data_IF_711552340432
#
_entry.id   IF_711552340432
#
_cell.length_a   1.000
_cell.length_b   1.000
_cell.length_c   1.000
_cell.angle_alpha   90.00
_cell.angle_beta   90.00
_cell.angle_gamma   90.00
#
_symmetry.space_group_name_H-M   'P 1'
#
loop_
_entity.id
_entity.type
_entity.pdbx_description
1 polymer ?
#
# COMPACT_ATOMS: atom_id res chain seq x y z
N UNK A 1 -27.80 -15.61 5.18
CA UNK A 1 -27.18 -16.38 3.90
C UNK A 1 -26.90 -15.38 2.53
N UNK A 2 -25.54 -15.66 2.12
CA UNK A 2 -25.67 -14.40 0.86
C UNK A 2 -26.88 -15.51 -0.47
N UNK A 3 -27.31 -14.45 -0.87
CA UNK A 3 -28.43 -14.85 -2.04
C UNK A 3 -27.76 -14.96 -3.30
N UNK A 4 -27.26 -15.85 -4.14
CA UNK A 4 -26.54 -15.98 -5.32
C UNK A 4 -27.40 -14.91 -6.61
N UNK A 5 -26.48 -14.04 -7.10
CA UNK A 5 -27.22 -13.60 -8.38
C UNK A 5 -27.88 -14.33 -9.17
N UNK A 6 -28.10 -13.71 -10.21
CA UNK A 6 -29.15 -14.77 -11.21
C UNK A 6 -28.41 -14.34 -12.60
N UNK A 7 -28.49 -14.79 -13.48
CA UNK A 7 -28.14 -14.79 -14.96
C UNK A 7 -28.20 -13.43 -15.07
N UNK A 8 -29.41 -12.97 -14.98
CA UNK A 8 -30.32 -12.12 -15.68
C UNK A 8 -29.35 -10.65 -14.72
N UNK A 9 -29.33 -10.51 -13.16
CA UNK A 9 -28.31 -9.89 -12.58
C UNK A 9 -26.81 -9.35 -12.78
N UNK A 10 -26.57 -10.53 -12.88
CA UNK A 10 -24.80 -10.69 -13.57
C UNK A 10 -24.73 -9.95 -14.90
N UNK A 11 -25.86 -10.46 -15.84
CA UNK A 11 -25.50 -9.67 -17.60
C UNK A 11 -25.98 -8.22 -17.09
N UNK A 12 -27.44 -8.01 -16.78
CA UNK A 12 -27.93 -6.74 -16.72
C UNK A 12 -27.09 -5.21 -15.43
N UNK A 13 -26.66 -6.07 -14.47
CA UNK A 13 -25.91 -4.84 -13.35
C UNK A 13 -24.61 -5.13 -12.77
N UNK A 14 -24.11 -6.69 -12.55
CA UNK A 14 -23.01 -6.77 -12.78
C UNK A 14 -21.58 -7.07 -13.57
N UNK A 15 -21.99 -7.23 -15.02
CA UNK A 15 -20.93 -7.61 -16.04
C UNK A 15 -20.75 -5.79 -16.49
N UNK A 16 -21.31 -5.03 -16.47
CA UNK A 16 -21.62 -3.58 -16.81
C UNK A 16 -20.44 -2.70 -15.81
N UNK A 17 -21.05 -3.16 -14.83
CA UNK A 17 -19.96 -2.76 -13.66
C UNK A 17 -18.42 -3.04 -13.41
N UNK A 18 -18.47 -4.32 -13.58
CA UNK A 18 -16.97 -5.15 -13.37
C UNK A 18 -17.18 -6.78 -14.37
N UNK A 19 -16.16 -6.26 -14.87
CA UNK A 19 -15.89 -7.99 -15.95
C UNK A 19 -15.94 -8.92 -14.75
N UNK A 20 -16.20 -10.27 -15.52
CA UNK A 20 -16.12 -11.29 -14.73
C UNK A 20 -14.54 -11.57 -14.36
N UNK A 21 -13.82 -11.10 -15.37
CA UNK A 21 -12.27 -11.04 -14.53
C UNK A 21 -11.98 -10.20 -13.51
N UNK A 22 -12.43 -9.03 -13.38
CA UNK A 22 -12.07 -8.27 -12.34
C UNK A 22 -12.97 -8.77 -11.00
N UNK A 23 -14.13 -9.15 -11.03
CA UNK A 23 -15.00 -9.77 -10.07
C UNK A 23 -14.24 -11.15 -9.75
N UNK A 24 -13.05 -11.92 -10.55
CA UNK A 24 -12.84 -13.19 -9.72
C UNK A 24 -11.50 -12.33 -9.05
N UNK A 25 -10.71 -11.84 -9.81
CA UNK A 25 -9.93 -10.79 -9.09
C UNK A 25 -9.70 -10.68 -7.71
N UNK A 26 -11.23 -9.63 -7.48
CA UNK A 26 -10.91 -8.98 -6.64
C UNK A 26 -11.58 -10.06 -5.74
N UNK A 27 -12.43 -11.13 -5.47
CA UNK A 27 -12.51 -12.16 -4.56
C UNK A 27 -11.68 -12.81 -4.30
N UNK A 28 -10.00 -13.17 -5.26
CA UNK A 28 -8.82 -13.65 -4.81
C UNK A 28 -8.09 -12.72 -3.44
N UNK A 29 -8.54 -11.52 -4.40
CA UNK A 29 -7.78 -10.00 -3.19
C UNK A 29 -8.62 -9.84 -1.82
N UNK A 30 -9.46 -10.18 -1.82
CA UNK A 30 -10.57 -10.39 -0.71
C UNK A 30 -10.46 -11.41 0.14
N UNK A 31 -10.28 -12.59 0.08
CA UNK A 31 -9.66 -13.55 0.49
C UNK A 31 -8.62 -13.70 0.89
N UNK A 32 -7.20 -13.92 -0.03
CA UNK A 32 -5.82 -13.72 0.11
C UNK A 32 -5.78 -12.99 1.72
N UNK A 33 -6.37 -11.14 1.44
CA UNK A 33 -6.35 -10.51 2.61
C UNK A 33 -6.96 -10.97 3.72
N UNK A 34 -7.75 -12.10 3.68
CA UNK A 34 -8.00 -12.71 5.05
C UNK A 34 -7.28 -13.57 5.80
N UNK A 35 -6.63 -14.53 4.46
CA UNK A 35 -6.28 -15.90 5.25
C UNK A 35 -5.08 -15.53 6.21
N UNK A 36 -5.27 -16.24 7.68
CA UNK A 36 -3.62 -15.92 8.10
C UNK A 36 -3.09 -16.15 8.11
N UNK A 37 -2.62 -17.21 6.79
CA UNK A 37 -1.12 -18.11 6.26
C UNK A 37 -1.19 -16.87 5.77
N UNK A 38 -1.23 -15.99 4.80
CA UNK A 38 -0.38 -14.97 3.98
C UNK A 38 -0.59 -13.71 4.64
N UNK A 39 -0.61 -13.54 5.77
CA UNK A 39 -0.93 -12.30 6.63
C UNK A 39 1.20 -12.35 6.72
N UNK A 40 1.98 -13.42 6.45
CA UNK A 40 2.90 -13.29 6.77
C UNK A 40 3.63 -13.17 5.60
N UNK A 41 3.55 -12.98 4.20
CA UNK A 41 4.26 -13.25 2.97
C UNK A 41 3.81 -11.82 2.67
N UNK A 42 2.74 -11.24 2.63
CA UNK A 42 2.32 -10.20 1.69
C UNK A 42 1.48 -10.49 0.58
N UNK A 43 0.72 -9.51 -0.09
CA UNK A 43 0.31 -9.95 -1.01
C UNK A 43 1.03 -8.98 -2.35
N UNK A 44 1.60 -8.86 -2.84
CA UNK A 44 2.40 -8.16 -3.81
C UNK A 44 1.21 -8.00 -5.02
N UNK A 45 0.89 -6.98 -5.32
CA UNK A 45 -0.28 -6.20 -6.23
C UNK A 45 0.34 -5.39 -7.30
N UNK A 46 0.48 -5.46 -8.72
CA UNK A 46 0.68 -4.84 -9.47
C UNK A 46 -0.34 -3.99 -9.85
N UNK A 47 -0.10 -2.93 -10.14
CA UNK A 47 -0.95 -1.86 -11.19
C UNK A 47 -0.08 -1.25 -12.84
N UNK A 48 -0.58 -2.05 -13.34
CA UNK A 48 -0.38 -0.93 -14.22
C UNK A 48 -1.06 0.41 -14.87
N UNK A 49 -0.49 2.22 -15.05
CA UNK A 49 -1.36 2.87 -15.02
C UNK A 49 -0.42 3.81 -16.34
N UNK A 50 0.03 2.97 -17.20
CA UNK A 50 1.30 3.55 -18.41
C UNK A 50 1.07 2.82 -19.71
N UNK A 51 0.35 2.81 -20.68
CA UNK A 51 0.41 2.29 -21.82
C UNK A 51 0.52 3.34 -23.14
N UNK A 52 1.85 2.67 -23.41
CA UNK A 52 2.15 3.44 -24.57
C UNK A 52 1.51 3.58 -25.63
N UNK A 53 1.32 5.17 -26.60
CA UNK A 53 0.54 4.78 -27.52
C UNK A 53 0.88 3.83 -29.17
N UNK A 54 2.28 3.74 -29.09
CA UNK A 54 2.54 3.06 -29.97
C UNK A 54 2.51 1.06 -29.89
N UNK A 55 2.30 0.70 -31.15
CA UNK A 55 2.13 -1.25 -31.33
C UNK A 55 3.96 -1.58 -30.42
N UNK A 56 4.63 -0.75 -31.38
CA UNK A 56 5.96 -1.88 -30.99
C UNK A 56 6.55 -1.16 -29.53
N UNK A 57 6.22 0.09 -29.06
CA UNK A 57 6.29 0.24 -27.38
C UNK A 57 5.44 -0.48 -26.62
N UNK A 58 4.12 -0.35 -26.62
CA UNK A 58 3.41 -1.59 -26.09
C UNK A 58 3.75 -2.71 -25.87
N UNK A 59 4.56 -3.52 -26.97
CA UNK A 59 4.44 -4.68 -27.09
C UNK A 59 6.12 -4.39 -25.93
N UNK A 60 6.74 -3.71 -25.83
CA UNK A 60 7.89 -4.01 -25.56
C UNK A 60 7.57 -3.62 -23.59
N UNK A 61 6.83 -2.53 -23.31
CA UNK A 61 6.47 -2.42 -22.18
C UNK A 61 5.78 -3.64 -21.68
N UNK A 62 4.83 -4.50 -22.01
CA UNK A 62 4.23 -5.45 -22.05
C UNK A 62 5.06 -6.41 -21.60
N UNK A 63 6.26 -6.56 -22.59
CA UNK A 63 7.51 -7.79 -22.41
C UNK A 63 8.11 -7.38 -21.07
N UNK A 64 8.58 -6.22 -20.73
CA UNK A 64 8.84 -5.66 -19.45
C UNK A 64 8.07 -6.16 -18.17
N UNK A 65 6.97 -5.78 -18.19
CA UNK A 65 6.34 -6.27 -17.45
C UNK A 65 5.99 -7.20 -16.83
N UNK A 66 5.82 -8.47 -18.16
CA UNK A 66 5.66 -9.60 -18.05
C UNK A 66 7.07 -10.08 -17.14
N UNK A 67 8.42 -9.73 -17.56
CA UNK A 67 9.60 -9.66 -16.81
C UNK A 67 10.05 -9.63 -15.27
N UNK A 68 9.05 -8.24 -15.22
CA UNK A 68 9.36 -7.72 -13.88
C UNK A 68 8.39 -8.85 -12.59
N UNK A 69 7.25 -9.10 -13.33
CA UNK A 69 6.13 -9.78 -12.33
C UNK A 69 6.73 -11.20 -12.78
N UNK A 70 7.37 -12.29 -13.04
CA UNK A 70 8.18 -13.46 -13.90
C UNK A 70 9.12 -13.77 -12.87
N UNK A 71 10.89 -12.24 -12.89
CA UNK A 71 11.43 -12.63 -12.55
C UNK A 71 11.85 -13.17 -11.08
N UNK A 72 10.90 -12.34 -10.31
CA UNK A 72 11.17 -12.65 -9.01
C UNK A 72 10.69 -14.12 -8.33
N UNK A 73 10.17 -15.11 -8.96
CA UNK A 73 9.78 -16.49 -8.59
C UNK A 73 10.23 -17.35 -9.26
N UNK A 74 11.85 -17.42 -10.14
CA UNK A 74 12.62 -17.40 -10.17
C UNK A 74 13.73 -17.91 -9.11
N UNK A 75 13.69 -18.52 -8.33
CA UNK A 75 14.70 -19.24 -7.12
C UNK A 75 13.96 -19.03 -5.86
N UNK A 76 12.96 -17.82 -5.50
CA UNK A 76 12.47 -18.33 -4.26
C UNK A 76 12.21 -19.81 -3.20
N UNK A 77 12.93 -20.13 -2.63
CA UNK A 77 12.16 -21.31 -1.86
C UNK A 77 11.10 -21.45 -1.31
N UNK A 78 10.68 -20.10 -1.09
CA UNK A 78 9.08 -20.02 -0.14
C UNK A 78 8.49 -19.75 -0.91
N UNK A 79 8.47 -19.84 -2.50
CA UNK A 79 7.32 -20.01 -3.40
C UNK A 79 7.61 -21.22 -3.93
N UNK A 80 6.75 -22.01 -4.03
CA UNK A 80 6.20 -23.26 -4.23
C UNK A 80 6.05 -23.64 -6.48
N UNK A 81 7.71 -23.88 -5.95
CA UNK A 81 7.35 -24.42 -8.12
C UNK A 81 6.13 -25.08 -8.90
N UNK A 82 5.38 -25.03 -7.93
CA UNK A 82 3.98 -26.06 -8.45
C UNK A 82 2.85 -25.03 -8.25
N UNK A 83 3.27 -23.55 -7.72
CA UNK A 83 2.22 -22.28 -8.12
C UNK A 83 1.63 -22.24 -9.97
N UNK A 84 0.90 -23.03 -9.99
CA UNK A 84 0.10 -22.56 -11.37
C UNK A 84 -0.25 -21.34 -11.81
N UNK A 85 0.24 -20.87 -12.77
CA UNK A 85 0.17 -19.26 -13.80
C UNK A 85 -0.91 -19.03 -13.27
N UNK A 86 -2.33 -19.52 -13.26
CA UNK A 86 -3.86 -19.02 -13.25
C UNK A 86 -3.48 -18.41 -11.33
N UNK A 87 -3.19 -19.28 -10.57
CA UNK A 87 -2.99 -19.00 -9.42
C UNK A 87 -2.50 -17.52 -8.82
N UNK A 88 -1.76 -16.69 -9.70
CA UNK A 88 -1.29 -15.39 -9.54
C UNK A 88 -1.54 -14.29 -10.43
N UNK A 89 -2.18 -14.83 -11.63
CA UNK A 89 -2.53 -13.94 -12.61
C UNK A 89 -3.20 -12.45 -12.59
N UNK A 90 -4.25 -13.06 -10.72
CA UNK A 90 -4.72 -11.35 -10.68
C UNK A 90 -4.23 -10.60 -9.35
N UNK A 91 -2.94 -10.72 -9.61
CA UNK A 91 -1.99 -9.76 -8.76
C UNK A 91 -1.41 -9.28 -9.79
N UNK A 92 -1.64 -9.07 -11.09
CA UNK A 92 -1.44 -8.47 -11.83
C UNK A 92 -2.68 -7.49 -12.70
N UNK A 93 -3.08 -5.98 -12.00
CA UNK A 93 -3.97 -5.27 -12.50
C UNK A 93 -3.30 -4.30 -14.45
N UNK A 94 -3.35 -5.14 -15.46
CA UNK A 94 -2.95 -5.08 -16.51
C UNK A 94 -3.95 -4.69 -17.42
N UNK A 95 -4.72 -4.01 -17.99
CA UNK A 95 -5.77 -3.19 -19.02
C UNK A 95 -5.89 -2.23 -18.95
N UNK A 96 -5.72 -1.64 -20.33
CA UNK A 96 -5.43 -0.46 -20.60
C UNK A 96 -7.13 0.39 -20.91
N UNK A 97 -8.11 -0.24 -20.59
CA UNK A 97 -9.55 0.06 -20.94
C UNK A 97 -9.93 0.38 -19.87
N UNK A 98 -9.13 -0.18 -18.76
CA UNK A 98 -9.74 0.03 -17.12
C UNK A 98 -8.87 0.72 -16.43
N UNK A 99 -7.57 0.87 -16.71
CA UNK A 99 -6.59 0.99 -15.59
C UNK A 99 -5.79 1.96 -16.14
N UNK A 100 -5.59 2.81 -17.64
CA UNK A 100 -4.82 3.59 -17.76
C UNK A 100 -5.06 5.35 -17.69
N UNK A 101 -4.49 5.54 -16.26
CA UNK A 101 -4.61 6.19 -15.27
C UNK A 101 -4.16 7.69 -15.40
N UNK A 102 -2.30 6.63 -15.47
CA UNK A 102 -1.48 8.44 -15.61
C UNK A 102 -1.13 8.13 -14.13
N UNK A 103 -1.51 9.53 -13.72
CA UNK A 103 -0.85 9.74 -12.28
C UNK A 103 -1.96 9.69 -11.31
N UNK A 104 -3.50 9.48 -12.05
CA UNK A 104 -4.55 9.37 -10.95
C UNK A 104 -4.71 8.21 -10.85
N UNK A 105 -3.40 7.09 -10.16
CA UNK A 105 -3.55 5.71 -9.90
C UNK A 105 -5.01 5.50 -8.63
N UNK A 106 -5.36 6.55 -8.00
CA UNK A 106 -6.31 5.96 -6.61
C UNK A 106 -8.04 6.27 -7.30
N UNK A 107 -8.06 6.09 -8.95
CA UNK A 107 -9.31 5.69 -9.64
C UNK A 107 -9.28 4.09 -9.16
N UNK A 108 -8.11 3.33 -9.17
CA UNK A 108 -8.28 2.18 -9.31
C UNK A 108 -9.06 1.70 -7.69
N UNK A 109 -9.07 2.23 -6.69
CA UNK A 109 -10.25 1.73 -5.50
C UNK A 109 -11.91 1.87 -6.32
N UNK A 110 -12.35 2.79 -7.53
CA UNK A 110 -13.48 2.87 -7.84
C UNK A 110 -13.94 1.22 -8.56
N UNK A 111 -12.66 0.93 -9.01
CA UNK A 111 -12.55 -0.31 -9.51
C UNK A 111 -12.07 -1.53 -8.58
N UNK A 112 -11.33 -1.43 -7.88
CA UNK A 112 -11.57 -2.64 -6.45
C UNK A 112 -10.99 -2.39 -5.64
N UNK A 113 -12.32 -1.45 -4.73
CA UNK A 113 -12.02 -1.23 -3.60
C UNK A 113 -11.22 -2.70 -2.52
N UNK A 114 -11.25 -3.45 -2.79
CA UNK A 114 -11.00 -4.90 -1.64
C UNK A 114 -9.20 -4.27 -1.76
N UNK A 115 -8.76 -3.92 -2.98
CA UNK A 115 -7.19 -3.50 -2.48
C UNK A 115 -7.27 -2.72 -0.62
N UNK A 116 -8.21 -1.95 -0.25
CA UNK A 116 -7.73 -1.82 0.86
C UNK A 116 -8.41 -2.92 2.07
N UNK A 117 -8.70 -4.18 1.37
CA UNK A 117 -9.18 -5.32 2.74
C UNK A 117 -10.46 -4.89 2.98
N UNK A 118 -10.52 -5.78 3.63
CA UNK A 118 -12.07 -5.50 4.38
C UNK A 118 -11.84 -4.96 5.57
N UNK A 119 -12.45 -4.29 5.94
CA UNK A 119 -12.74 -3.84 7.60
C UNK A 119 -12.40 -5.13 8.40
N UNK A 120 -11.89 -5.80 8.52
CA UNK A 120 -11.52 -6.94 9.29
C UNK A 120 -11.06 -6.49 10.71
N UNK A 121 -12.00 -6.83 12.25
CA UNK A 121 -11.65 -6.44 13.73
C UNK A 121 -10.52 -6.24 14.01
N UNK A 122 -9.31 -6.82 12.93
CA UNK A 122 -7.53 -7.01 13.12
C UNK A 122 -7.36 -5.93 12.58
N UNK A 123 -7.68 -5.05 11.71
CA UNK A 123 -7.06 -3.87 11.59
C UNK A 123 -6.52 -3.47 13.00
N UNK A 124 -5.32 -3.34 12.97
CA UNK A 124 -4.37 -2.33 13.64
C UNK A 124 -4.16 -0.67 13.63
N UNK A 125 -5.60 -0.18 13.17
CA UNK A 125 -5.81 1.20 13.32
C UNK A 125 -5.80 1.92 14.46
N UNK A 126 -4.45 2.67 14.47
CA UNK A 126 -4.01 3.01 15.74
C UNK A 126 -5.20 3.94 16.03
N UNK A 127 -6.35 4.05 15.46
CA UNK A 127 -7.45 4.94 16.00
C UNK A 127 -8.57 4.31 16.72
N UNK A 128 -8.43 3.09 16.42
CA UNK A 128 -9.22 2.06 17.54
C UNK A 128 -8.71 2.40 19.18
N UNK A 129 -9.85 3.30 19.48
CA UNK A 129 -9.96 3.13 21.15
C UNK A 129 -9.36 2.10 21.83
N UNK A 130 -10.12 1.23 21.45
CA UNK A 130 -11.02 -0.36 21.86
C UNK A 130 -9.85 -1.05 22.39
N UNK A 131 -8.68 -1.46 21.75
CA UNK A 131 -7.51 -2.01 21.89
C UNK A 131 -6.67 -1.61 22.90
N UNK A 132 -6.29 -2.30 24.13
CA UNK A 132 -5.73 -2.05 25.18
C UNK A 132 -4.08 -2.07 24.92
N UNK A 133 -3.94 -2.79 23.77
CA UNK A 133 -2.35 -2.62 23.25
C UNK A 133 -2.15 -1.18 22.54
N UNK A 134 -2.58 -1.15 21.70
CA UNK A 134 -2.77 0.45 20.82
C UNK A 134 -3.19 1.40 21.92
N UNK A 135 -3.57 1.25 23.01
CA UNK A 135 -3.69 2.40 24.25
C UNK A 135 -2.13 2.72 24.67
N UNK A 136 -1.49 1.32 25.50
CA UNK A 136 -0.44 1.56 25.72
C UNK A 136 0.74 2.04 24.76
N UNK A 137 0.71 1.41 24.26
CA UNK A 137 1.81 2.13 22.47
C UNK A 137 1.51 3.72 22.30
N UNK A 138 0.35 4.29 22.02
CA UNK A 138 -0.08 5.39 22.35
C UNK A 138 0.50 6.21 23.55
N UNK A 139 0.26 5.95 24.46
CA UNK A 139 0.59 6.60 25.78
C UNK A 139 2.05 6.67 25.79
N UNK A 140 3.00 5.01 25.33
CA UNK A 140 4.11 5.26 25.29
C UNK A 140 4.71 6.73 24.31
N UNK A 141 4.46 6.30 23.12
CA UNK A 141 4.95 6.95 22.30
C UNK A 141 4.62 8.67 22.27
N UNK A 142 2.87 8.98 22.74
CA UNK A 142 3.08 10.14 22.78
C UNK A 142 4.02 10.91 24.35
N UNK A 143 4.21 10.00 25.02
CA UNK A 143 4.99 10.41 26.33
C UNK A 143 6.43 10.56 25.95
N UNK A 144 6.86 9.90 24.90
CA UNK A 144 8.50 9.90 24.27
C UNK A 144 8.53 11.02 23.53
N UNK A 145 7.36 11.84 22.77
CA UNK A 145 7.40 12.68 22.03
C UNK A 145 7.03 14.20 22.86
N UNK A 146 6.22 14.09 23.55
CA UNK A 146 6.18 15.07 24.68
C UNK A 146 7.42 15.41 25.26
N UNK A 147 8.04 14.70 25.54
CA UNK A 147 9.88 14.81 26.39
C UNK A 147 10.48 15.57 25.37
N UNK A 148 10.52 15.36 23.77
CA UNK A 148 11.17 15.92 22.97
C UNK A 148 10.46 16.94 22.21
N UNK A 149 9.30 17.19 22.63
CA UNK A 149 8.65 18.81 21.81
C UNK A 149 8.82 19.61 23.02
N UNK A 150 9.18 19.17 24.03
CA UNK A 150 9.20 20.06 25.05
C UNK A 150 11.02 20.90 24.97
N UNK A 151 11.81 19.49 24.51
CA UNK A 151 13.37 20.32 24.28
C UNK A 151 13.27 20.93 23.42
N UNK A 152 12.31 21.56 22.49
CA UNK A 152 12.58 22.34 21.53
C UNK A 152 12.25 23.63 21.79
N UNK A 153 12.50 24.83 21.62
CA UNK A 153 12.01 25.90 21.44
C UNK A 153 11.09 26.37 20.46
N UNK A 154 11.11 26.05 19.08
CA UNK A 154 10.55 26.48 18.19
C UNK A 154 9.81 25.94 17.46
N UNK A 155 8.00 26.48 17.00
CA UNK A 155 7.54 26.18 16.33
C UNK A 155 7.59 24.88 15.43
N UNK A 156 8.51 25.56 14.46
CA UNK A 156 8.92 24.81 13.45
C UNK A 156 9.74 23.39 13.95
N UNK A 157 10.33 23.81 14.99
CA UNK A 157 11.38 22.65 15.17
C UNK A 157 10.58 21.66 16.04
N UNK A 158 9.53 22.05 16.48
CA UNK A 158 8.56 20.92 17.32
C UNK A 158 7.75 20.20 16.20
N UNK A 159 7.45 20.84 15.06
CA UNK A 159 6.82 20.14 13.82
C UNK A 159 7.67 19.20 13.40
N UNK A 160 9.21 19.62 13.31
CA UNK A 160 10.10 18.65 12.39
C UNK A 160 10.25 17.36 13.25
N UNK A 161 10.40 17.84 14.63
CA UNK A 161 10.28 16.46 15.71
C UNK A 161 9.12 15.69 15.88
N UNK A 162 7.99 16.35 15.99
CA UNK A 162 6.82 15.52 16.05
C UNK A 162 6.74 14.40 14.51
N UNK A 163 6.91 15.03 13.33
CA UNK A 163 7.03 14.24 11.91
C UNK A 163 8.03 13.17 11.82
N UNK A 164 9.63 13.15 12.54
CA UNK A 164 10.34 12.38 12.10
C UNK A 164 9.91 11.39 13.45
N UNK A 165 9.73 11.72 14.43
CA UNK A 165 9.52 11.22 15.79
C UNK A 165 8.39 9.91 15.92
N UNK A 166 7.16 10.42 14.70
CA UNK A 166 6.01 9.84 14.38
C UNK A 166 6.21 8.80 13.48
N UNK A 167 7.35 8.32 13.08
CA UNK A 167 7.86 7.17 11.82
C UNK A 167 6.82 5.92 12.39
N UNK A 168 6.68 5.44 13.45
CA UNK A 168 6.18 4.24 14.33
C UNK A 168 4.65 4.47 14.20
N UNK A 169 4.00 5.92 14.50
CA UNK A 169 2.68 5.96 13.98
C UNK A 169 2.14 5.84 12.60
N UNK A 170 3.12 6.45 11.63
CA UNK A 170 3.03 6.44 10.22
C UNK A 170 3.32 4.80 10.04
N UNK A 171 3.89 3.81 10.34
CA UNK A 171 4.32 3.10 10.23
C UNK A 171 2.74 2.03 10.34
N UNK A 172 2.07 1.61 11.50
CA UNK A 172 1.36 1.35 11.80
C UNK A 172 -0.28 1.90 11.32
N UNK A 173 -0.07 3.06 10.83
CA UNK A 173 -1.25 3.65 9.95
C UNK A 173 -1.69 2.65 8.54
N UNK A 174 -0.32 2.17 8.14
CA UNK A 174 -0.20 1.25 7.18
C UNK A 174 -0.90 -0.39 6.81
N UNK A 175 -2.08 -0.21 6.07
CA UNK A 175 -2.49 -1.53 6.32
C UNK A 175 -2.34 -2.41 4.92
N UNK A 176 -2.14 -1.78 3.88
CA UNK A 176 -1.65 -2.53 2.82
C UNK A 176 -0.64 -1.77 2.00
N UNK A 177 0.03 -2.18 0.96
CA UNK A 177 1.22 -1.36 -0.24
C UNK A 177 0.27 -1.76 -1.46
N UNK A 178 0.81 -0.91 -2.45
CA UNK A 178 0.61 -1.67 -4.09
C UNK A 178 1.55 -0.90 -4.84
N UNK A 179 2.19 -1.59 -5.85
CA UNK A 179 3.18 -1.79 -6.74
C UNK A 179 2.75 -0.82 -7.87
N UNK A 180 3.20 0.38 -8.26
CA UNK A 180 2.33 0.71 -9.42
C UNK A 180 3.36 0.99 -10.73
N UNK A 181 3.49 0.25 -11.47
CA UNK A 181 3.90 0.52 -13.30
C UNK A 181 3.17 2.03 -13.61
N UNK A 182 3.88 2.97 -13.51
CA UNK A 182 3.76 4.07 -13.91
C UNK A 182 4.77 4.36 -15.49
N UNK A 183 4.57 5.58 -15.76
CA UNK A 183 5.36 6.06 -17.03
C UNK A 183 7.08 6.19 -16.71
N UNK A 184 6.71 6.47 -14.90
CA UNK A 184 8.13 6.69 -14.94
C UNK A 184 8.92 5.11 -14.55
N UNK A 185 8.71 4.08 -14.04
CA UNK A 185 8.62 2.92 -14.39
C UNK A 185 9.48 2.42 -15.65
N UNK A 186 8.49 2.26 -16.65
CA UNK A 186 8.67 2.20 -17.96
C UNK A 186 9.70 2.86 -18.75
N UNK A 187 10.17 4.00 -17.86
CA UNK A 187 11.47 4.87 -18.57
C UNK A 187 12.71 4.31 -17.44
N UNK A 188 12.61 4.21 -16.06
CA UNK A 188 13.53 4.45 -15.26
C UNK A 188 13.84 2.88 -14.49
N UNK A 189 13.13 2.23 -14.44
CA UNK A 189 13.13 0.94 -14.12
C UNK A 189 13.00 0.94 -12.65
N UNK A 190 12.09 2.28 -12.40
CA UNK A 190 11.84 2.31 -10.79
C UNK A 190 10.18 2.47 -10.79
N UNK A 191 10.02 1.46 -9.90
CA UNK A 191 8.35 1.11 -9.79
C UNK A 191 7.78 2.18 -8.52
N UNK A 192 7.08 2.83 -8.38
CA UNK A 192 6.23 3.58 -7.60
C UNK A 192 5.43 2.73 -6.51
N UNK A 193 6.41 2.08 -5.04
CA UNK A 193 5.15 2.03 -4.19
C UNK A 193 4.88 2.47 -3.35
N UNK A 194 3.45 2.36 -3.28
CA UNK A 194 2.70 3.32 -2.41
C UNK A 194 2.05 2.18 -0.88
N UNK A 195 2.24 3.01 0.20
CA UNK A 195 2.27 2.46 1.64
C UNK A 195 0.81 3.14 1.51
N UNK A 196 -0.79 2.42 1.82
CA UNK A 196 -1.82 2.72 1.80
C UNK A 196 -2.89 2.40 3.20
N UNK A 197 -3.08 3.02 3.71
CA UNK A 197 -3.94 3.26 5.02
C UNK A 197 -5.41 2.70 4.70
N UNK A 198 -6.52 2.08 5.43
CA UNK A 198 -7.77 1.40 5.32
C UNK A 198 -8.72 2.11 4.22
N UNK A 199 -8.55 3.34 4.33
CA UNK A 199 -9.28 4.64 3.48
C UNK A 199 -8.49 4.49 1.98
N UNK A 200 -7.16 3.73 1.57
CA UNK A 200 -6.85 3.98 0.29
C UNK A 200 -5.85 5.09 -0.23
N UNK A 201 -5.77 6.17 1.35
CA UNK A 201 -4.75 7.47 1.05
C UNK A 201 -3.66 6.25 1.26
N UNK A 202 -2.48 6.64 0.60
CA UNK A 202 -1.04 6.72 0.66
C UNK A 202 -0.64 7.49 1.90
N UNK A 203 -0.06 6.68 2.87
CA UNK A 203 0.73 7.06 3.94
C UNK A 203 2.21 7.61 3.37
N UNK A 204 3.10 6.80 2.61
CA UNK A 204 4.46 7.17 2.25
C UNK A 204 3.91 6.35 0.49
N UNK A 205 4.82 6.90 0.45
CA UNK A 205 5.63 6.26 -1.13
C UNK A 205 6.56 6.50 -1.45
N UNK A 206 7.27 5.78 -2.37
CA UNK A 206 8.46 6.18 -2.56
C UNK A 206 9.08 4.96 -4.34
N UNK A 207 10.06 5.81 -4.45
CA UNK A 207 10.59 4.62 -6.12
C UNK A 207 11.47 3.47 -5.50
N UNK A 208 11.15 2.52 -6.22
CA UNK A 208 12.35 0.83 -6.05
C UNK A 208 12.54 0.88 -7.42
N UNK A 209 14.31 0.82 -7.02
CA UNK A 209 14.45 -0.59 -8.66
C UNK A 209 14.12 -2.15 -8.24
N UNK A 210 13.92 -2.55 -9.47
CA UNK A 210 14.08 -3.86 -9.46
C UNK A 210 15.09 -4.74 -9.92
N UNK A 211 15.27 -5.96 -9.52
CA UNK A 211 14.83 -7.06 -8.35
C UNK A 211 15.43 -6.45 -6.75
N UNK A 212 14.31 -6.15 -6.09
CA UNK A 212 14.34 -6.42 -4.93
C UNK A 212 14.13 -7.21 -4.15
N UNK A 213 15.07 -8.03 -3.25
CA UNK A 213 14.82 -9.09 -3.02
C UNK A 213 13.52 -9.11 -1.97
N UNK A 214 13.72 -7.67 -1.05
CA UNK A 214 13.12 -7.33 0.21
C UNK A 214 11.63 -7.24 -0.47
N UNK A 215 11.01 -6.69 -1.42
CA UNK A 215 9.07 -6.63 -2.12
C UNK A 215 8.56 -8.09 -1.78
N UNK A 216 9.16 -9.30 -1.33
CA UNK A 216 7.95 -10.43 -0.43
C UNK A 216 8.51 -10.44 0.51
N UNK A 217 9.23 -9.81 1.43
CA UNK A 217 8.92 -10.03 2.77
C UNK A 217 8.35 -8.62 3.26
N UNK A 218 7.52 -7.61 2.34
CA UNK A 218 7.17 -6.57 2.77
C UNK A 218 6.11 -6.34 4.04
N UNK A 219 5.22 -7.58 3.49
CA UNK A 219 4.11 -8.40 4.31
C UNK A 219 4.26 -8.09 5.72
N UNK A 220 5.56 -9.08 5.55
CA UNK A 220 6.06 -9.56 6.71
C UNK A 220 6.72 -8.13 7.79
N UNK A 221 7.23 -7.17 6.91
CA UNK A 221 8.04 -6.09 7.24
C UNK A 221 7.27 -5.11 7.76
N UNK A 222 5.88 -4.54 7.40
CA UNK A 222 4.94 -4.28 7.59
C UNK A 222 4.58 -4.46 9.02
N UNK A 223 4.01 -6.28 8.81
CA UNK A 223 3.35 -6.43 10.20
C UNK A 223 4.28 -7.06 11.58
N UNK A 224 5.36 -6.67 10.79
CA UNK A 224 6.39 -6.39 12.40
C UNK A 224 6.73 -5.30 12.08
N UNK A 225 6.72 -4.18 12.08
CA UNK A 225 7.38 -3.03 11.98
C UNK A 225 8.83 -2.65 11.83
N UNK A 226 9.39 -4.10 10.96
CA UNK A 226 10.24 -3.68 10.24
C UNK A 226 10.96 -2.80 9.19
N UNK A 227 9.60 -2.56 8.67
CA UNK A 227 9.63 -1.50 7.86
C UNK A 227 10.23 -0.36 7.53
N UNK A 228 10.08 0.38 9.16
CA UNK A 228 10.55 1.30 9.41
C UNK A 228 12.21 1.80 9.39
N UNK A 229 12.76 0.43 9.32
CA UNK A 229 14.11 0.55 9.06
C UNK A 229 14.46 0.12 7.65
N UNK A 230 13.25 0.24 6.67
CA UNK A 230 14.30 -0.27 5.11
C UNK A 230 14.19 0.96 4.54
N UNK A 231 15.15 1.15 3.32
CA UNK A 231 15.82 2.10 2.49
C UNK A 231 14.16 3.11 1.68
N UNK A 232 13.51 2.24 1.50
CA UNK A 232 12.29 2.82 0.85
C UNK A 232 10.81 3.11 1.52
N UNK A 233 11.24 3.26 3.26
CA UNK A 233 10.36 4.06 4.25
C UNK A 233 11.16 5.01 4.52
N UNK A 234 12.17 5.20 4.83
CA UNK A 234 13.13 6.18 5.02
C UNK A 234 13.16 7.44 4.28
N UNK A 235 13.12 8.49 5.09
CA UNK A 235 13.82 10.00 4.83
C UNK A 235 15.33 10.23 4.41
N UNK A 236 16.34 9.06 4.91
CA UNK A 236 17.32 8.92 5.28
C UNK A 236 18.47 8.62 3.70
N UNK A 237 17.62 7.73 2.86
CA UNK A 237 17.93 7.74 1.57
C UNK A 237 17.63 8.13 0.71
N UNK A 238 18.17 8.68 -0.24
CA UNK A 238 18.12 9.30 -1.44
C UNK A 238 17.73 7.89 -2.15
N UNK A 239 16.23 8.44 -3.39
CA UNK A 239 15.59 9.67 -3.08
C UNK A 239 14.63 9.62 -1.86
N UNK A 240 14.71 8.98 -1.33
CA UNK A 240 14.11 8.69 0.15
C UNK A 240 12.17 8.00 -0.37
N UNK A 241 11.51 7.85 0.94
CA UNK A 241 10.43 8.16 0.92
C UNK A 241 9.56 9.41 1.37
N UNK A 242 8.49 9.80 0.62
CA UNK A 242 7.43 10.79 0.32
C UNK A 242 6.40 10.75 1.47
N UNK A 243 5.92 11.42 2.66
CA UNK A 243 4.92 11.39 3.52
C UNK A 243 4.27 12.31 2.33
N UNK A 244 2.76 11.58 2.55
CA UNK A 244 1.51 12.10 2.01
C UNK A 244 1.02 13.37 2.89
N UNK A 245 0.98 14.52 2.57
CA UNK A 245 0.59 15.92 2.99
C UNK A 245 -0.68 15.79 4.06
N UNK A 246 -1.71 15.17 4.11
CA UNK A 246 -2.44 14.54 4.94
C UNK A 246 -1.79 14.25 6.21
N UNK A 247 -0.90 13.31 5.99
CA UNK A 247 -0.16 12.79 7.14
C UNK A 247 1.18 13.64 8.00
N UNK A 248 1.29 15.26 6.95
CA UNK A 248 2.47 16.03 7.78
C UNK A 248 1.48 16.53 8.83
N UNK A 249 2.49 16.89 10.22
CA UNK A 249 1.83 17.14 11.10
C UNK A 249 0.71 18.02 11.54
N UNK A 250 0.84 18.74 10.23
CA UNK A 250 -0.49 19.94 10.03
C UNK A 250 -1.26 19.76 9.08
N UNK A 251 -1.01 18.31 8.82
CA UNK A 251 -2.00 17.90 7.85
C UNK A 251 -3.58 17.48 8.23
N UNK A 252 -4.51 17.26 7.23
CA UNK A 252 -5.67 16.73 7.59
C UNK A 252 -5.59 15.68 8.76
N UNK A 253 -4.71 14.58 8.32
CA UNK A 253 -4.70 13.41 9.09
C UNK A 253 -3.88 13.20 10.41
N UNK A 254 -2.84 14.38 10.30
CA UNK A 254 -1.56 14.22 10.85
C UNK A 254 -1.84 14.48 12.00
N UNK A 255 -2.79 16.04 11.75
CA UNK A 255 -3.46 16.83 13.18
C UNK A 255 -3.63 15.51 14.50
N UNK A 256 -4.46 15.27 14.27
CA UNK A 256 -5.31 13.82 14.96
C UNK A 256 -4.14 12.89 15.42
N UNK A 257 -3.74 12.04 14.38
CA UNK A 257 -2.95 11.36 14.14
C UNK A 257 -1.98 11.42 15.43
N UNK A 258 -1.63 12.51 15.40
CA UNK A 258 0.00 13.02 16.28
C UNK A 258 -0.45 13.38 17.71
N UNK A 259 -1.85 14.46 17.86
CA UNK A 259 -1.88 15.02 18.93
C UNK A 259 -1.75 16.44 18.79
N UNK A 260 -1.47 16.43 17.82
CA UNK A 260 -0.56 17.94 17.71
C UNK A 260 -1.05 18.84 18.36
N UNK A 261 -1.95 19.41 18.37
CA UNK A 261 -3.04 20.24 19.61
C UNK A 261 -2.69 20.42 21.18
N UNK A 262 -2.12 19.19 21.06
CA UNK A 262 -2.17 19.03 22.80
C UNK A 262 -0.87 18.85 22.97
N UNK A 263 0.27 18.49 22.08
CA UNK A 263 1.80 18.57 22.49
C UNK A 263 1.98 19.70 22.09
N UNK A 264 1.73 20.55 21.24
CA UNK A 264 1.64 22.40 21.15
C UNK A 264 1.48 22.90 22.25
N UNK A 265 0.60 22.58 23.30
CA UNK A 265 0.25 23.68 24.20
C UNK A 265 0.67 23.37 25.72
N UNK A 266 1.89 22.40 25.12
CA UNK A 266 2.79 21.89 26.30
C UNK A 266 4.04 23.21 26.06
#
# INVERSE_FOLDING_TARGET
MAIAPSAAQIRDILAPWRSLRWRSASWEIWNQIRDPKWDYQGINIWLRTHYAESVEEKARDSAKLAAWFESPVEGNPNIDDDVDDTMTSWRLLDDELIFNFGTDWERVFEIIPELVGPKSGLSRCFLSEEDSVTKKYRKEIFGELREKVASSAELQEKLITIEGSNNRVQCRSVHTYLLVADKTAFTTDEFLILFLDLKGHYVRQSRIELPDDDIFMLGDMINSEKIRDAQYWTDNFPPGSSLNPKYRALGEIGRELYGVEDLLRT
#
